data_IF_901401210411
#
_entry.id   IF_901401210411
#
_cell.length_a   1.000
_cell.length_b   1.000
_cell.length_c   1.000
_cell.angle_alpha   90.00
_cell.angle_beta   90.00
_cell.angle_gamma   90.00
#
_symmetry.space_group_name_H-M   'P 1'
#
loop_
_entity.id
_entity.type
_entity.pdbx_description
1 polymer ?
#
# COMPACT_ATOMS: atom_id res chain seq x y z
N UNK A 1 -11.78 -1.33 3.68
CA UNK A 1 -11.85 -0.14 4.49
C UNK A 1 -11.07 0.01 5.15
N UNK A 2 -9.89 1.28 4.86
CA UNK A 2 -8.77 1.31 5.84
C UNK A 2 -8.81 1.55 7.11
N UNK A 3 -8.39 1.27 8.15
CA UNK A 3 -7.78 1.41 9.66
C UNK A 3 -6.77 2.16 10.33
N UNK A 4 -6.76 3.19 10.59
CA UNK A 4 -6.11 4.22 11.37
C UNK A 4 -5.73 3.52 12.57
N UNK A 5 -4.18 3.64 12.87
CA UNK A 5 -3.86 2.94 14.35
C UNK A 5 -3.84 1.53 14.16
N UNK A 6 -3.91 0.88 13.28
CA UNK A 6 -3.38 -0.82 12.72
C UNK A 6 -2.90 -0.89 11.85
N UNK A 7 -2.43 -2.56 11.63
CA UNK A 7 -1.84 -3.17 10.45
C UNK A 7 -2.73 -3.44 9.61
N UNK A 8 -2.94 -2.83 8.34
CA UNK A 8 -3.51 -3.15 7.46
C UNK A 8 -2.85 -3.96 6.24
N UNK A 9 -3.64 -5.42 5.59
CA UNK A 9 -2.80 -5.72 4.63
C UNK A 9 -3.19 -5.17 3.07
N UNK A 10 -2.19 -4.97 2.62
CA UNK A 10 -3.01 -4.15 1.22
C UNK A 10 -2.51 -4.67 0.26
N UNK A 11 -2.87 -4.36 -1.24
CA UNK A 11 -2.54 -4.81 -2.27
C UNK A 11 -1.88 -3.92 -2.90
N UNK A 12 -0.41 -4.25 -3.78
CA UNK A 12 -0.08 -3.41 -4.19
C UNK A 12 -0.79 -3.18 -5.69
N UNK A 13 -1.14 -2.25 -6.20
CA UNK A 13 -1.85 -1.59 -7.49
C UNK A 13 -1.19 -0.75 -8.54
N UNK A 14 -0.16 -0.35 -8.16
CA UNK A 14 0.61 0.13 -9.51
C UNK A 14 1.52 0.66 -8.83
N UNK A 15 2.82 0.57 -9.26
CA UNK A 15 4.08 1.14 -9.12
C UNK A 15 4.36 2.43 -10.28
N UNK A 16 4.85 3.73 -9.68
CA UNK A 16 5.23 4.51 -9.91
C UNK A 16 6.43 5.42 -9.73
N UNK A 17 6.96 6.02 -10.22
CA UNK A 17 8.31 6.90 -9.98
C UNK A 17 7.90 7.06 -8.49
N UNK A 18 7.56 7.81 -7.99
CA UNK A 18 7.23 7.70 -6.51
C UNK A 18 7.07 7.65 -5.53
N UNK A 19 6.96 6.17 -5.86
CA UNK A 19 6.22 4.70 -5.05
C UNK A 19 4.94 4.09 -5.17
N UNK A 20 4.84 2.49 -4.48
CA UNK A 20 3.84 2.02 -5.29
C UNK A 20 2.44 3.01 -4.15
N UNK A 21 1.51 2.88 -4.95
CA UNK A 21 0.03 2.43 -4.66
C UNK A 21 -0.38 1.33 -3.93
N UNK A 22 -1.20 1.49 -3.07
CA UNK A 22 -1.59 0.06 -2.58
C UNK A 22 -3.22 0.53 -1.77
N UNK A 23 -3.94 -0.69 -1.96
CA UNK A 23 -5.09 -0.42 -1.79
C UNK A 23 -5.71 -2.00 -1.49
N UNK A 24 -6.95 -2.13 -0.31
CA UNK A 24 -7.40 -3.16 0.65
C UNK A 24 -8.04 -3.75 -0.94
N UNK A 25 -7.81 -3.56 -1.55
CA UNK A 25 -8.49 -4.80 -2.22
C UNK A 25 -10.04 -4.85 -2.88
N UNK A 26 -10.76 -3.78 -2.60
CA UNK A 26 -12.21 -3.93 -2.68
C UNK A 26 -12.58 -2.11 -2.88
N UNK A 27 -12.07 -1.47 -2.47
CA UNK A 27 -11.99 -0.02 -3.18
C UNK A 27 -10.76 0.82 -3.44
N UNK A 28 -10.36 1.24 -4.60
CA UNK A 28 -9.63 1.37 -5.73
C UNK A 28 -9.23 2.70 -5.32
N UNK A 29 -10.40 3.58 -4.56
CA UNK A 29 -10.09 5.14 -4.88
C UNK A 29 -9.38 5.45 -3.60
N UNK A 30 -9.58 4.31 -2.46
CA UNK A 30 -8.93 4.85 -1.37
C UNK A 30 -7.41 4.02 -1.24
N UNK A 31 -6.66 4.59 -2.07
CA UNK A 31 -5.42 3.90 -2.45
C UNK A 31 -4.53 4.92 -0.97
N UNK A 32 -3.07 4.38 -1.04
CA UNK A 32 -2.25 4.22 -0.28
C UNK A 32 -0.73 4.71 -0.89
N UNK A 33 -0.21 5.85 -0.83
CA UNK A 33 1.30 5.62 -1.15
C UNK A 33 2.28 5.20 -0.58
N UNK A 34 3.17 4.47 -0.75
CA UNK A 34 4.22 3.77 -0.24
C UNK A 34 5.58 4.24 -0.95
N UNK A 35 6.15 5.76 -0.23
CA UNK A 35 7.26 6.13 -0.65
C UNK A 35 8.42 5.00 -1.37
N UNK A 36 8.73 5.48 -2.47
CA UNK A 36 10.25 4.71 -2.73
C UNK A 36 11.03 3.70 -1.64
N UNK A 37 11.05 5.29 -0.76
CA UNK A 37 12.45 4.63 0.42
C UNK A 37 11.26 3.72 1.64
N UNK A 38 10.50 3.65 1.35
CA UNK A 38 9.89 2.16 2.53
C UNK A 38 9.38 1.14 1.65
N UNK A 39 9.82 1.10 0.25
CA UNK A 39 9.43 0.16 -0.31
C UNK A 39 10.41 -0.81 -0.31
N UNK A 40 10.41 -2.36 0.16
CA UNK A 40 10.78 -3.86 0.19
C UNK A 40 11.46 -4.02 -1.26
N UNK A 41 12.64 -4.45 -1.14
CA UNK A 41 13.00 -4.80 -2.54
C UNK A 41 12.53 -5.73 -3.31
N UNK A 42 11.71 -6.81 -2.55
CA UNK A 42 11.28 -7.97 -3.22
C UNK A 42 9.26 -7.54 -3.40
N UNK A 43 9.07 -5.92 -3.50
CA UNK A 43 7.75 -5.94 -4.19
C UNK A 43 7.16 -5.75 -5.39
N UNK A 44 6.39 -6.51 -5.09
CA UNK A 44 5.47 -6.23 -7.24
C UNK A 44 4.50 -5.71 -7.21
N UNK A 45 3.62 -5.37 -8.14
CA UNK A 45 2.25 -4.88 -8.56
C UNK A 45 1.89 -6.70 -8.47
N UNK A 46 0.67 -6.51 -7.30
CA UNK A 46 -0.89 -7.51 -7.26
C UNK A 46 0.23 -8.50 -5.91
N UNK A 47 1.17 -8.12 -5.27
CA UNK A 47 1.94 -8.52 -4.25
C UNK A 47 0.94 -8.18 -2.59
N UNK A 48 0.83 -8.42 -1.69
CA UNK A 48 0.11 -7.99 -0.27
C UNK A 48 1.52 -7.65 0.33
N UNK A 49 1.47 -6.60 1.36
CA UNK A 49 1.85 -5.96 2.13
C UNK A 49 1.24 -5.36 3.61
N UNK A 50 1.35 -5.98 4.39
CA UNK A 50 0.65 -5.26 5.83
C UNK A 50 1.68 -3.49 6.42
N UNK A 51 0.74 -3.10 6.37
CA UNK A 51 1.23 -1.74 6.59
C UNK A 51 0.29 -0.95 7.53
N UNK A 52 1.45 -0.39 8.53
CA UNK A 52 0.73 0.35 9.92
C UNK A 52 0.19 1.82 9.33
N UNK A 53 -0.72 2.19 9.44
CA UNK A 53 -1.32 3.23 9.27
C UNK A 53 -1.62 4.11 10.13
N UNK A 54 -1.05 5.34 10.26
CA UNK A 54 -1.14 6.25 11.67
C UNK A 54 -1.60 7.71 11.00
N UNK A 55 -2.33 8.59 11.86
CA UNK A 55 -2.33 9.80 12.12
C UNK A 55 -0.80 10.95 11.44
#
# INVERSE_FOLDING_TARGET
>A
MLKLGKFNRLVVEKNTEFGFYLSDGTDRRNMVLLPNKYVPENLDVDDEIDVFLYL
#
